data_IF_661986402760
#
_entry.id   IF_661986402760
#
_cell.length_a   1.000
_cell.length_b   1.000
_cell.length_c   1.000
_cell.angle_alpha   90.00
_cell.angle_beta   90.00
_cell.angle_gamma   90.00
#
_symmetry.space_group_name_H-M   'P 1'
#
loop_
_entity.id
_entity.type
_entity.pdbx_description
1 polymer ?
#
# COMPACT_ATOMS: atom_id res chain seq x y z
N UNK A 1 -1.47 0.22 25.64
CA UNK A 1 -2.30 -0.42 25.68
C UNK A 1 -2.55 -1.65 24.21
N UNK A 2 -2.77 -2.86 25.04
CA UNK A 2 -2.82 -3.97 23.34
C UNK A 2 -4.15 -3.82 22.82
N UNK A 3 -4.26 -3.46 21.52
CA UNK A 3 -5.76 -3.57 21.02
C UNK A 3 -5.64 -5.24 19.98
N UNK A 4 -6.76 -5.76 20.10
CA UNK A 4 -6.74 -7.21 19.87
C UNK A 4 -6.50 -6.69 18.19
N UNK A 5 -6.59 -7.93 16.89
CA UNK A 5 -5.96 -8.03 15.70
C UNK A 5 -7.37 -7.18 15.31
N UNK A 6 -8.36 -7.92 15.79
CA UNK A 6 -9.39 -7.44 15.26
C UNK A 6 -10.14 -5.90 15.50
N UNK A 7 -9.27 -5.62 16.18
CA UNK A 7 -9.80 -4.02 16.60
C UNK A 7 -9.17 -3.10 15.56
N UNK A 8 -7.80 -3.54 15.56
CA UNK A 8 -6.91 -2.66 14.27
C UNK A 8 -7.65 -3.33 12.66
N UNK A 9 -7.91 -4.69 12.91
CA UNK A 9 -8.44 -4.68 10.90
C UNK A 9 -9.96 -4.00 10.72
N UNK A 10 -10.91 -3.67 11.98
CA UNK A 10 -12.01 -3.12 12.05
C UNK A 10 -11.54 -1.51 11.36
N UNK A 11 -10.77 -1.01 12.07
CA UNK A 11 -10.34 0.18 11.83
C UNK A 11 -9.15 0.36 10.51
N UNK A 12 -8.75 -0.42 10.27
CA UNK A 12 -8.25 -0.30 8.61
C UNK A 12 -8.65 -0.42 8.31
N UNK A 13 -10.18 -0.68 7.96
CA UNK A 13 -11.11 -1.24 7.41
C UNK A 13 -12.17 0.01 7.04
N UNK A 14 -12.32 0.93 7.93
CA UNK A 14 -12.92 2.50 8.58
C UNK A 14 -11.79 3.12 7.53
N UNK A 15 -10.70 2.98 7.45
CA UNK A 15 -9.60 4.37 7.12
C UNK A 15 -9.61 4.05 5.65
N UNK A 16 -9.75 2.47 5.40
CA UNK A 16 -10.12 2.58 3.70
C UNK A 16 -11.47 3.29 3.02
N UNK A 17 -12.19 2.59 4.11
CA UNK A 17 -13.77 3.45 3.81
C UNK A 17 -13.69 5.12 3.23
N UNK A 18 -13.37 5.73 4.27
CA UNK A 18 -12.77 7.32 4.59
C UNK A 18 -11.95 7.49 3.31
N UNK A 19 -10.97 6.97 2.70
CA UNK A 19 -10.37 7.54 1.47
C UNK A 19 -11.64 7.31 0.43
N UNK A 20 -12.17 5.84 -0.04
CA UNK A 20 -12.93 5.47 -0.70
C UNK A 20 -13.75 6.89 -0.94
N UNK A 21 -14.51 7.35 0.03
CA UNK A 21 -15.35 8.18 0.31
C UNK A 21 -14.54 10.14 -0.12
N UNK A 22 -14.04 9.83 -0.67
CA UNK A 22 -12.56 10.65 -0.38
C UNK A 22 -12.43 12.12 1.00
N UNK A 23 -12.77 11.40 1.96
CA UNK A 23 -12.78 11.78 3.08
C UNK A 23 -10.88 11.48 3.88
N UNK A 24 -9.90 11.88 3.19
CA UNK A 24 -8.73 12.00 3.41
C UNK A 24 -8.11 12.62 4.56
N UNK A 25 -8.70 13.51 5.28
CA UNK A 25 -8.53 14.13 6.85
C UNK A 25 -8.68 12.78 7.52
N UNK A 26 -10.43 11.93 7.71
CA UNK A 26 -10.09 11.34 8.81
C UNK A 26 -9.62 9.47 8.10
N UNK A 27 -9.57 9.62 6.85
CA UNK A 27 -9.02 8.16 6.60
C UNK A 27 -7.34 8.70 7.48
N UNK A 28 -6.47 9.53 6.84
CA UNK A 28 -5.31 9.72 7.98
C UNK A 28 -4.82 9.58 9.29
N UNK A 29 -5.50 10.08 9.92
CA UNK A 29 -5.85 10.14 11.56
C UNK A 29 -6.02 8.65 12.15
N UNK A 30 -7.22 7.98 11.32
CA UNK A 30 -7.46 6.57 11.78
C UNK A 30 -5.73 5.63 11.68
N UNK A 31 -5.34 6.02 10.56
CA UNK A 31 -4.44 4.72 10.03
C UNK A 31 -3.02 4.94 10.82
N UNK A 32 -3.05 6.74 11.44
CA UNK A 32 -1.82 7.36 12.24
C UNK A 32 -2.25 6.50 13.81
N UNK A 33 -3.40 6.12 13.90
CA UNK A 33 -3.31 5.70 15.67
C UNK A 33 -3.31 4.18 15.44
N UNK A 34 -3.84 3.49 13.86
CA UNK A 34 -3.64 2.38 13.82
C UNK A 34 -2.37 2.02 13.61
N UNK A 35 -1.10 2.44 13.28
CA UNK A 35 0.30 2.69 13.11
C UNK A 35 0.88 2.63 14.12
N UNK A 36 0.19 3.88 15.15
CA UNK A 36 0.97 4.13 16.37
C UNK A 36 0.51 2.54 17.40
N UNK A 37 -0.27 1.55 17.46
CA UNK A 37 -0.81 0.79 18.07
C UNK A 37 -0.03 -0.65 17.48
N UNK A 38 -0.34 -0.61 16.04
CA UNK A 38 0.24 -1.95 15.40
C UNK A 38 1.64 -1.91 14.48
N UNK A 39 2.91 -1.55 15.52
CA UNK A 39 3.81 -0.83 15.42
C UNK A 39 4.45 -2.01 14.44
N UNK A 40 4.14 -3.18 13.77
CA UNK A 40 4.97 -3.98 13.13
C UNK A 40 3.94 -4.72 11.77
N UNK A 41 2.88 -4.82 11.66
CA UNK A 41 2.00 -5.87 11.06
C UNK A 41 2.07 -5.14 9.78
N UNK A 42 3.01 -5.82 8.41
CA UNK A 42 2.45 -5.18 7.01
C UNK A 42 1.33 -5.05 6.47
N UNK A 43 -0.13 -5.39 7.00
CA UNK A 43 -1.21 -5.54 6.21
C UNK A 43 -1.63 -4.01 7.32
N UNK A 44 -0.97 -3.37 8.13
CA UNK A 44 -1.67 -1.79 8.77
C UNK A 44 -0.68 -0.75 7.90
N UNK A 45 0.85 -1.40 7.77
CA UNK A 45 1.33 -0.66 6.51
C UNK A 45 1.01 -0.39 5.50
N UNK A 46 0.67 -1.11 4.95
CA UNK A 46 -0.05 -1.26 3.30
C UNK A 46 -1.23 -0.07 3.45
N UNK A 47 -1.88 -0.08 4.62
CA UNK A 47 -2.89 0.68 4.17
C UNK A 47 -3.11 2.10 4.26
N UNK A 48 -1.43 2.31 5.77
CA UNK A 48 -0.95 3.72 5.51
C UNK A 48 -0.53 4.16 4.46
N UNK A 49 0.07 3.24 3.76
CA UNK A 49 1.44 4.00 2.56
C UNK A 49 -0.32 4.16 1.28
N UNK A 50 -1.06 3.26 1.29
CA UNK A 50 -2.44 3.23 0.12
C UNK A 50 -3.25 4.68 0.28
N UNK A 51 -3.18 5.22 1.85
CA UNK A 51 -3.80 6.32 2.51
C UNK A 51 -2.95 7.46 2.04
N UNK A 52 -1.65 7.71 2.27
CA UNK A 52 -0.42 8.16 1.22
C UNK A 52 -1.08 8.67 0.28
N UNK A 53 -0.71 7.58 -1.02
CA UNK A 53 -1.02 7.86 -2.26
C UNK A 53 -2.35 8.30 -2.75
N UNK A 54 -3.58 8.29 -1.71
CA UNK A 54 -5.05 8.98 -2.23
C UNK A 54 -4.61 10.04 -1.34
N UNK A 55 -3.70 10.81 -0.66
CA UNK A 55 -3.38 11.62 -0.17
C UNK A 55 -2.49 13.12 -1.36
N UNK A 56 -2.06 12.37 -2.12
CA UNK A 56 -1.07 12.91 -3.11
C UNK A 56 0.37 12.59 -2.41
N UNK A 57 0.76 12.64 -1.16
CA UNK A 57 1.73 11.93 -0.97
C UNK A 57 2.71 10.49 -1.48
N UNK A 58 2.99 11.12 -2.60
CA UNK A 58 3.60 9.43 -3.35
C UNK A 58 4.75 8.88 -2.78
N UNK A 59 5.73 9.83 -2.47
CA UNK A 59 6.88 9.89 -1.76
C UNK A 59 7.01 9.42 -0.22
N UNK A 60 6.06 9.63 0.47
CA UNK A 60 5.70 8.90 1.52
C UNK A 60 5.11 7.65 1.86
N UNK A 61 4.19 7.26 0.52
CA UNK A 61 3.45 5.86 -0.08
C UNK A 61 4.88 4.64 -0.08
N UNK A 62 5.93 5.55 -0.96
CA UNK A 62 7.17 4.84 -1.65
C UNK A 62 8.21 4.10 -0.65
N UNK A 63 8.08 5.20 0.64
CA UNK A 63 9.31 4.61 1.82
C UNK A 63 8.12 3.80 2.39
N UNK A 64 7.35 3.96 2.74
CA UNK A 64 6.46 2.83 3.81
C UNK A 64 6.68 1.19 2.47
N UNK A 65 5.90 1.22 1.47
CA UNK A 65 6.07 0.35 0.26
C UNK A 65 7.24 -0.25 0.75
N UNK A 66 8.47 0.39 0.38
CA UNK A 66 9.93 0.30 0.00
C UNK A 66 10.63 -0.76 1.71
N UNK A 67 10.59 0.52 2.36
CA UNK A 67 11.61 0.86 3.31
C UNK A 67 11.07 -0.25 4.67
N UNK A 68 9.41 -0.51 4.81
CA UNK A 68 8.64 -0.72 5.79
C UNK A 68 8.03 -2.51 5.38
N UNK A 69 7.49 -2.55 4.43
CA UNK A 69 6.79 -3.75 3.85
C UNK A 69 7.68 -4.69 3.30
N UNK A 70 8.62 -4.15 2.17
CA UNK A 70 8.83 -5.17 1.12
C UNK A 70 10.62 -5.11 1.88
N UNK A 71 11.13 -4.47 3.13
CA UNK A 71 12.44 -4.53 3.47
C UNK A 71 12.39 -6.07 5.05
N UNK A 72 10.83 -6.24 4.97
CA UNK A 72 10.26 -7.44 5.80
C UNK A 72 10.13 -8.34 5.22
N UNK A 73 9.24 -8.42 4.37
CA UNK A 73 8.45 -9.27 3.11
C UNK A 73 8.39 -8.66 2.00
N UNK A 74 9.66 -9.33 1.29
CA UNK A 74 10.78 -9.80 -0.14
C UNK A 74 9.76 -9.77 -1.18
N UNK A 75 9.04 -10.88 -0.70
CA UNK A 75 8.12 -11.68 -1.71
C UNK A 75 6.55 -10.69 -1.83
N UNK A 76 6.38 -9.91 -0.92
CA UNK A 76 4.91 -9.08 -0.79
C UNK A 76 4.36 -8.93 -2.27
N UNK A 77 3.66 -9.44 -3.17
CA UNK A 77 3.06 -9.11 -4.56
C UNK A 77 2.12 -7.80 -4.60
N UNK A 78 1.87 -7.64 -3.67
CA UNK A 78 0.67 -6.64 -3.51
C UNK A 78 1.52 -5.29 -3.27
N UNK A 79 2.65 -5.56 -1.95
CA UNK A 79 3.21 -4.25 -1.74
C UNK A 79 3.80 -3.89 -3.17
N UNK A 80 4.76 -5.17 -3.96
CA UNK A 80 4.90 -4.72 -5.43
C UNK A 80 4.14 -4.02 -6.18
N UNK A 81 3.07 -4.00 -6.37
CA UNK A 81 2.14 -3.86 -6.97
C UNK A 81 1.47 -2.42 -6.80
N UNK A 82 1.50 -1.86 -5.51
CA UNK A 82 0.91 -0.65 -5.02
C UNK A 82 2.47 0.70 -5.43
N UNK A 83 3.46 0.56 -4.85
CA UNK A 83 4.94 0.51 -5.54
C UNK A 83 5.20 0.69 -6.59
N UNK A 84 4.84 -0.23 -7.18
CA UNK A 84 4.76 -0.11 -8.83
C UNK A 84 3.75 1.44 -9.34
N UNK A 85 2.30 1.16 -9.00
CA UNK A 85 1.37 2.10 -9.19
C UNK A 85 2.16 3.45 -8.62
N UNK A 86 2.55 3.67 -7.47
CA UNK A 86 3.24 4.68 -7.16
C UNK A 86 4.03 5.58 -7.49
N UNK A 87 5.34 4.74 -7.72
CA UNK A 87 6.30 5.12 -8.92
C UNK A 87 5.88 5.15 -10.59
N UNK A 88 5.10 5.29 -11.14
CA UNK A 88 4.37 5.40 -12.14
C UNK A 88 3.42 6.46 -12.12
N UNK A 89 2.59 7.03 -11.04
CA UNK A 89 2.24 8.50 -10.26
C UNK A 89 3.36 9.69 -10.62
N UNK A 90 4.68 9.09 -10.08
CA UNK A 90 5.41 10.12 -10.14
C UNK A 90 6.56 10.12 -11.19
N UNK A 91 6.87 9.10 -11.94
CA UNK A 91 7.21 8.99 -13.26
C UNK A 91 8.20 8.38 -13.26
N UNK A 92 8.67 7.69 -11.87
CA UNK A 92 9.78 6.46 -11.96
C UNK A 92 9.02 5.41 -13.06
N UNK A 93 9.28 5.36 -14.91
CA UNK A 93 9.01 4.40 -14.93
C UNK A 93 9.75 3.02 -15.04
N UNK A 94 10.60 3.49 -15.12
CA UNK A 94 11.95 2.03 -15.18
C UNK A 94 11.64 0.92 -13.88
N UNK A 95 12.01 1.71 -12.76
CA UNK A 95 11.25 0.74 -11.68
C UNK A 95 10.00 0.12 -11.25
N UNK A 96 9.15 0.70 -11.68
CA UNK A 96 7.61 0.49 -11.70
C UNK A 96 7.61 -0.84 -12.71
N UNK A 97 8.17 -0.42 -13.75
CA UNK A 97 7.88 -1.61 -14.70
C UNK A 97 8.81 -3.21 -14.21
N UNK A 98 9.88 -2.60 -13.71
CA UNK A 98 10.60 -3.99 -13.35
C UNK A 98 9.47 -4.89 -12.39
N UNK A 99 9.31 -3.75 -11.07
CA UNK A 99 8.12 -4.31 -10.15
C UNK A 99 6.97 -5.15 -10.64
N UNK A 100 6.76 -4.75 -11.83
CA UNK A 100 4.99 -5.33 -12.55
C UNK A 100 5.59 -6.64 -13.14
N UNK A 101 6.73 -6.53 -13.69
CA UNK A 101 7.31 -8.00 -14.32
C UNK A 101 6.99 -8.97 -13.26
N UNK A 102 7.85 -8.47 -12.14
CA UNK A 102 7.61 -9.40 -10.77
C UNK A 102 6.43 -10.00 -10.63
N UNK A 103 5.24 -8.89 -10.44
CA UNK A 103 4.01 -9.75 -10.01
C UNK A 103 3.43 -10.39 -11.37
N UNK A 104 3.87 -9.86 -12.55
CA UNK A 104 3.06 -10.74 -13.31
C UNK A 104 3.46 -11.91 -13.42
N UNK A 105 5.21 -12.26 -13.11
CA UNK A 105 5.30 -13.81 -12.95
C UNK A 105 4.66 -14.21 -11.53
N UNK A 106 4.64 -14.00 -10.14
CA UNK A 106 4.51 -14.42 -9.00
C UNK A 106 3.68 -13.94 -8.04
N UNK A 107 2.31 -13.00 -8.87
CA UNK A 107 1.31 -13.07 -8.16
C UNK A 107 0.45 -13.56 -8.55
N UNK A 108 -1.36 -13.22 -7.75
CA UNK A 108 -2.02 -13.67 -7.72
C UNK A 108 -2.85 -13.69 -9.15
N UNK A 109 -4.27 -14.06 -9.74
CA UNK A 109 -4.54 -13.96 -10.64
C UNK A 109 -5.18 -12.20 -10.68
N UNK A 110 -5.21 -11.51 -9.68
CA UNK A 110 -5.89 -10.31 -9.77
C UNK A 110 -4.61 -9.33 -9.71
N UNK A 111 -3.82 -9.71 -9.03
CA UNK A 111 -2.55 -8.88 -8.86
C UNK A 111 -1.76 -9.09 -10.01
N UNK A 112 -1.87 -9.81 -10.84
CA UNK A 112 -0.96 -9.89 -12.57
C UNK A 112 -1.91 -9.41 -13.48
N UNK A 113 -3.41 -9.46 -13.28
CA UNK A 113 -4.25 -8.42 -13.98
C UNK A 113 -3.86 -7.35 -14.26
N UNK A 114 -3.77 -6.40 -12.85
CA UNK A 114 -3.17 -5.36 -12.86
C UNK A 114 -1.70 -4.98 -13.37
N UNK A 115 -1.23 -5.76 -13.26
CA UNK A 115 0.36 -5.81 -13.63
C UNK A 115 0.69 -5.72 -14.92
N UNK A 116 -0.14 -6.29 -15.50
CA UNK A 116 -0.52 -6.45 -17.14
C UNK A 116 -0.65 -5.11 -17.89
N UNK A 117 -1.79 -5.08 -16.99
CA UNK A 117 -2.22 -3.61 -17.75
C UNK A 117 -1.21 -2.44 -17.58
N UNK A 118 -0.71 -2.34 -16.59
CA UNK A 118 0.56 -1.08 -16.49
C UNK A 118 2.09 -1.95 -17.06
N UNK A 119 2.21 -2.96 -17.52
CA UNK A 119 3.22 -3.03 -18.32
C UNK A 119 2.63 -3.32 -20.06
N UNK A 120 1.19 -2.98 -20.44
CA UNK A 120 0.83 -3.01 -21.47
C UNK A 120 0.59 -1.20 -22.25
N UNK A 121 0.62 -0.29 -21.41
CA UNK A 121 0.92 0.50 -21.70
C UNK A 121 2.12 1.84 -22.20
#
# INVERSE_FOLDING_TARGET
>A
MKASTEILQLLSEIGYMACFKGDSTRSQIIMEGVDAIASEQSSVKMGVAVAKMYAGDMDGAIDIFRNNVLAKEPNHMSAKCFLGIALTLKGEQEEAKALFEEVSKHGNPDEKGIADFYLSQ
#
